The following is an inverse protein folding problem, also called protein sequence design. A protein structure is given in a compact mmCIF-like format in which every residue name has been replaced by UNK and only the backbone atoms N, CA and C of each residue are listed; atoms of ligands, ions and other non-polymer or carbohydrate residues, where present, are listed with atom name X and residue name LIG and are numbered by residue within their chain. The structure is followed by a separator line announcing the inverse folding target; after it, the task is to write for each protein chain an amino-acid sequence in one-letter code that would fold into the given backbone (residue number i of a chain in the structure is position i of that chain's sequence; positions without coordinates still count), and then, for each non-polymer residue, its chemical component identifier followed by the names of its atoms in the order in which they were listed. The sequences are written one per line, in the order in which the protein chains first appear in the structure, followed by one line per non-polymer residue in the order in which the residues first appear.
data_IF_814385123142
#
_entry.id   IF_814385123142
#
_cell.length_a   1.000
_cell.length_b   1.000
_cell.length_c   1.000
_cell.angle_alpha   90.00
_cell.angle_beta   90.00
_cell.angle_gamma   90.00
#
_symmetry.space_group_name_H-M   'P 1'
#
loop_
_entity.id
_entity.type
_entity.pdbx_description
1 polymer ?
#
# COMPACT_ATOMS: atom_id res chain seq x y z
N UNK A 1 -1.34 -0.69 31.76
CA UNK A 1 -1.47 -0.65 30.62
C UNK A 1 -2.23 -2.06 29.31
N UNK A 2 -3.63 -2.61 29.80
CA UNK A 2 -3.56 -3.16 29.11
C UNK A 2 -3.64 -3.30 27.55
N UNK A 3 -3.04 -4.08 26.61
CA UNK A 3 -3.33 -4.01 25.33
C UNK A 3 -3.85 -5.29 25.06
N UNK A 4 -5.33 -5.00 24.14
CA UNK A 4 -6.25 -6.41 23.62
C UNK A 4 -6.27 -6.20 22.04
N UNK A 5 -5.68 -7.29 21.28
CA UNK A 5 -6.12 -8.14 19.94
C UNK A 5 -7.66 -8.00 19.28
N UNK A 6 -8.03 -7.55 18.27
CA UNK A 6 -9.76 -7.90 17.97
C UNK A 6 -9.75 -6.93 16.41
N UNK A 7 -10.23 -7.83 15.90
CA UNK A 7 -11.30 -8.15 14.22
C UNK A 7 -11.11 -5.98 13.92
N UNK A 8 -10.58 -6.03 13.11
CA UNK A 8 -11.10 -4.80 12.35
C UNK A 8 -12.52 -4.73 11.39
N UNK A 9 -13.71 -3.83 11.93
CA UNK A 9 -14.99 -4.26 11.45
C UNK A 9 -15.20 -2.81 10.15
N UNK A 10 -15.99 -3.10 9.58
CA UNK A 10 -15.95 -2.49 8.19
C UNK A 10 -16.91 -0.97 8.90
N UNK A 11 -17.68 -1.29 10.01
CA UNK A 11 -18.42 -0.31 10.19
C UNK A 11 -17.65 0.59 11.59
N UNK A 12 -16.74 0.04 12.05
CA UNK A 12 -16.13 0.98 12.71
C UNK A 12 -15.20 1.83 12.47
N UNK A 13 -15.67 3.22 12.20
CA UNK A 13 -15.03 4.22 11.83
C UNK A 13 -13.90 4.90 12.38
N UNK A 14 -13.46 4.66 13.81
CA UNK A 14 -12.94 5.35 14.33
C UNK A 14 -11.68 4.68 14.46
N UNK A 15 -11.97 2.66 14.46
CA UNK A 15 -10.75 1.89 14.27
C UNK A 15 -9.99 2.34 13.26
N UNK A 16 -11.03 2.23 11.63
CA UNK A 16 -10.25 2.35 10.28
C UNK A 16 -9.30 3.64 10.44
N UNK A 17 -9.91 4.94 10.95
CA UNK A 17 -9.05 6.00 11.12
C UNK A 17 -8.20 5.86 11.75
N UNK A 18 -7.78 4.98 13.10
CA UNK A 18 -7.07 4.57 14.09
C UNK A 18 -5.63 3.49 13.20
N UNK A 19 -6.65 3.06 12.59
CA UNK A 19 -5.88 1.70 11.53
C UNK A 19 -4.70 2.74 10.54
N UNK A 20 -5.63 3.54 9.88
CA UNK A 20 -4.67 4.65 9.09
C UNK A 20 -3.64 5.17 9.59
N UNK A 21 -3.86 6.02 10.73
CA UNK A 21 -3.13 6.63 11.24
C UNK A 21 -1.46 5.83 11.91
N UNK A 22 -2.15 5.02 12.75
CA UNK A 22 -1.02 4.14 12.63
C UNK A 22 0.04 3.76 11.54
N UNK A 23 -0.55 3.33 10.14
CA UNK A 23 0.10 2.98 9.03
C UNK A 23 0.78 4.26 8.69
N UNK A 24 0.28 5.34 8.95
CA UNK A 24 0.91 6.66 8.46
C UNK A 24 2.14 6.76 9.12
N UNK A 25 2.08 6.65 10.35
CA UNK A 25 2.75 7.14 11.52
C UNK A 25 4.20 5.81 11.34
N UNK A 26 3.76 4.93 11.16
CA UNK A 26 5.48 3.45 10.87
C UNK A 26 5.38 3.25 9.46
N UNK A 27 4.55 3.84 8.74
CA UNK A 27 5.26 3.64 7.05
C UNK A 27 4.92 4.58 6.14
N UNK A 28 4.80 5.74 6.10
CA UNK A 28 4.41 6.70 5.69
C UNK A 28 4.45 6.75 3.58
N UNK A 29 5.49 5.66 3.30
CA UNK A 29 5.15 5.69 2.00
C UNK A 29 3.85 5.00 1.53
N UNK A 30 3.06 4.51 2.43
CA UNK A 30 1.99 3.67 1.78
C UNK A 30 0.73 4.34 2.23
N UNK A 31 0.23 4.57 0.93
CA UNK A 31 -1.54 4.86 1.19
C UNK A 31 -2.68 4.15 1.84
N UNK A 32 -3.00 4.11 3.32
CA UNK A 32 -3.94 3.40 3.61
C UNK A 32 -4.97 4.35 4.14
N UNK A 33 -6.58 4.21 3.70
CA UNK A 33 -7.64 5.00 4.33
C UNK A 33 -8.54 4.35 4.76
N UNK A 34 -9.41 4.60 5.49
CA UNK A 34 -10.28 4.66 5.89
C UNK A 34 -11.37 3.52 5.10
N UNK A 35 -11.58 3.99 4.00
CA UNK A 35 -12.08 3.69 2.50
C UNK A 35 -11.25 2.20 1.53
N UNK A 36 -9.73 2.35 1.36
CA UNK A 36 -9.35 1.25 1.43
C UNK A 36 -9.17 -0.16 2.22
N UNK A 37 -9.66 0.53 3.19
CA UNK A 37 -9.45 -0.96 4.72
C UNK A 37 -10.89 -1.25 4.18
N UNK A 38 -11.86 -0.58 4.36
CA UNK A 38 -13.49 -0.60 4.14
C UNK A 38 -13.44 -2.01 2.80
N UNK A 39 -12.83 -1.25 1.24
CA UNK A 39 -13.48 -2.12 0.23
C UNK A 39 -12.26 -3.24 0.46
N UNK A 40 -11.46 -3.37 0.87
CA UNK A 40 -10.39 -4.83 0.90
C UNK A 40 -11.17 -5.91 2.29
N UNK A 41 -11.72 -5.17 3.15
CA UNK A 41 -12.29 -6.24 4.15
C UNK A 41 -13.87 -6.42 3.35
N UNK A 42 -14.35 -6.13 2.26
CA UNK A 42 -15.98 -6.19 1.59
C UNK A 42 -15.67 -7.00 0.22
N UNK A 43 -14.37 -6.84 -0.18
CA UNK A 43 -13.67 -7.16 -1.36
C UNK A 43 -13.06 -8.18 -2.04
N UNK A 44 -12.15 -8.47 -0.66
CA UNK A 44 -10.93 -9.38 -1.25
C UNK A 44 -11.81 -10.94 -1.09
N UNK A 45 -10.95 -11.67 -2.21
CA UNK A 45 -11.70 -12.88 -1.96
C UNK A 45 -11.67 -13.64 -1.03
N UNK A 46 -12.99 -14.64 -1.01
CA UNK A 46 -13.12 -15.50 0.51
C UNK A 46 -11.88 -15.96 0.90
N UNK A 47 -11.40 -17.08 -0.32
CA UNK A 47 -10.38 -18.04 0.34
C UNK A 47 -9.18 -17.29 0.49
N UNK A 48 -9.10 -15.69 0.50
CA UNK A 48 -8.18 -15.11 1.01
C UNK A 48 -7.54 -15.51 2.36
N UNK A 49 -9.14 -15.44 3.05
CA UNK A 49 -9.60 -15.54 4.40
C UNK A 49 -8.88 -14.12 5.34
N UNK A 50 -9.34 -12.96 4.32
CA UNK A 50 -8.67 -11.36 4.86
C UNK A 50 -9.14 -11.68 6.53
N UNK A 51 -8.50 -10.91 7.20
CA UNK A 51 -8.49 -10.47 8.63
C UNK A 51 -7.53 -9.63 9.03
N UNK A 52 -8.05 -8.13 8.62
CA UNK A 52 -6.94 -7.06 9.19
C UNK A 52 -7.30 -6.79 10.99
N UNK A 53 -6.28 -7.28 11.72
CA UNK A 53 -6.64 -6.95 13.08
C UNK A 53 -5.87 -5.70 13.58
N UNK A 54 -6.38 -5.37 14.42
CA UNK A 54 -6.00 -3.67 15.71
C UNK A 54 -5.50 -4.35 16.78
N UNK A 55 -4.28 -4.00 17.46
CA UNK A 55 -3.77 -3.86 18.93
C UNK A 55 -4.66 -2.36 19.39
N UNK A 56 -5.64 -2.39 20.32
CA UNK A 56 -6.06 -1.01 21.02
C UNK A 56 -5.14 -1.14 22.85
N UNK A 57 -4.93 -0.17 23.37
CA UNK A 57 -4.53 0.37 24.65
C UNK A 57 -5.40 1.53 24.71
N UNK A 58 -5.97 1.58 26.15
CA UNK A 58 -6.87 3.06 26.64
C UNK A 58 -8.17 3.54 25.45
N UNK A 59 -8.06 2.61 24.52
CA UNK A 59 -9.30 3.08 23.71
C UNK A 59 -8.81 3.54 22.42
N UNK A 60 -7.57 3.68 22.36
CA UNK A 60 -7.04 3.72 21.08
C UNK A 60 -6.07 2.61 20.45
N UNK A 61 -5.95 2.80 19.00
CA UNK A 61 -5.39 1.89 17.96
C UNK A 61 -4.14 2.20 18.19
N UNK A 62 -3.20 1.62 18.55
CA UNK A 62 -1.89 1.79 18.85
C UNK A 62 -0.86 0.32 17.66
N UNK A 63 -1.45 -0.54 17.16
CA UNK A 63 -1.10 -1.19 16.22
C UNK A 63 -2.18 -2.21 15.31
N UNK A 64 -1.08 -2.31 14.25
CA UNK A 64 -2.54 -3.12 13.09
C UNK A 64 -1.39 -4.08 12.64
N UNK A 65 -2.61 -4.91 12.20
CA UNK A 65 -2.20 -5.81 11.16
C UNK A 65 -2.61 -6.55 9.68
N UNK A 66 -2.22 -6.10 8.79
CA UNK A 66 -2.86 -6.95 7.40
C UNK A 66 -2.73 -8.24 7.48
N UNK A 67 -3.66 -9.38 7.49
CA UNK A 67 -3.28 -10.95 7.37
C UNK A 67 -4.28 -11.49 6.38
N UNK A 68 -3.59 -12.31 5.69
CA UNK A 68 -4.62 -13.36 4.58
C UNK A 68 -3.50 -13.88 3.64
N UNK A 69 -4.12 -15.22 3.64
CA UNK A 69 -3.40 -15.53 2.38
C UNK A 69 -3.28 -15.27 0.72
N UNK A 70 -2.25 -15.37 0.19
CA UNK A 70 -2.21 -14.94 -1.32
C UNK A 70 -2.63 -16.48 -2.31
N UNK A 71 -4.02 -16.06 -2.02
CA UNK A 71 -5.32 -16.95 -3.16
C UNK A 71 -4.86 -17.45 -4.15
N UNK A 72 -4.41 -16.12 -4.97
CA UNK A 72 -3.81 -16.78 -6.24
C UNK A 72 -2.37 -16.51 -6.82
N UNK A 73 -1.69 -17.28 -5.07
CA UNK A 73 -0.59 -18.04 -5.38
C UNK A 73 -1.13 -19.66 -5.72
N UNK A 74 0.26 -20.01 -7.33
CA UNK A 74 0.12 -21.77 -7.42
C UNK A 74 0.08 -22.18 -6.83
N UNK A 75 1.04 -22.59 -5.45
CA UNK A 75 1.71 -23.09 -4.53
C UNK A 75 0.55 -22.64 -3.25
N UNK A 76 -0.74 -23.60 -2.94
CA UNK A 76 -1.35 -23.29 -1.32
C UNK A 76 -0.15 -22.81 -0.31
N UNK A 77 -1.10 -22.41 0.68
CA UNK A 77 -0.59 -21.87 1.91
C UNK A 77 0.59 -20.92 2.40
N UNK A 78 0.67 -20.51 0.94
CA UNK A 78 1.36 -19.12 1.53
C UNK A 78 0.29 -17.86 1.62
N UNK A 79 0.55 -17.58 2.87
CA UNK A 79 0.11 -16.69 3.85
C UNK A 79 0.92 -15.09 4.08
N UNK A 80 0.34 -14.37 4.48
CA UNK A 80 1.11 -12.56 4.14
C UNK A 80 0.67 -12.01 5.87
N UNK A 81 1.69 -11.46 6.26
CA UNK A 81 1.46 -11.13 7.84
C UNK A 81 2.05 -9.87 7.69
N UNK A 82 1.49 -8.60 7.33
CA UNK A 82 2.21 -6.92 7.40
C UNK A 82 1.38 -6.41 8.46
N UNK A 83 2.27 -5.92 9.64
CA UNK A 83 1.72 -5.12 10.91
C UNK A 83 2.82 -4.07 11.09
N UNK A 84 2.43 -3.09 11.99
CA UNK A 84 2.86 -2.12 12.26
C UNK A 84 2.33 -1.44 13.53
N UNK A 85 3.07 -1.24 14.43
CA UNK A 85 2.82 -0.42 15.68
C UNK A 85 3.33 0.64 15.74
N UNK A 86 2.43 1.67 16.41
CA UNK A 86 2.95 3.12 16.00
C UNK A 86 4.12 3.91 17.28
N UNK A 87 4.80 4.72 16.61
CA UNK A 87 6.08 4.86 17.06
C UNK A 87 6.83 4.66 18.23
N UNK A 88 5.97 5.68 19.42
CA UNK A 88 5.55 5.70 20.57
C UNK A 88 4.55 4.75 21.56
N UNK A 89 4.34 3.88 20.82
CA UNK A 89 3.72 2.27 21.71
C UNK A 89 4.28 1.26 21.04
N UNK A 90 5.84 1.09 20.74
CA UNK A 90 6.50 -0.47 20.27
C UNK A 90 7.38 -0.33 21.94
N UNK A 91 7.44 -1.71 21.66
CA UNK A 91 7.74 -2.61 22.89
C UNK A 91 6.87 -2.50 24.33
N UNK A 92 5.70 -2.47 24.09
CA UNK A 92 4.78 -2.54 24.99
C UNK A 92 4.32 -3.69 24.65
N UNK A 93 3.85 -4.78 23.76
CA UNK A 93 4.47 -5.84 23.74
C UNK A 93 2.69 -6.25 22.30
N UNK A 94 2.17 -5.26 22.05
CA UNK A 94 1.76 -5.17 20.56
C UNK A 94 1.68 -5.89 19.84
N UNK A 95 2.91 -5.78 19.27
CA UNK A 95 3.62 -6.21 17.95
C UNK A 95 3.53 -7.84 18.67
N UNK A 96 3.77 -8.64 19.27
CA UNK A 96 3.62 -9.52 19.84
C UNK A 96 2.63 -10.52 19.70
N UNK A 97 1.59 -9.58 20.30
CA UNK A 97 0.43 -10.38 20.55
C UNK A 97 -0.55 -10.30 19.20
N UNK A 98 -0.29 -8.92 17.82
CA UNK A 98 -0.46 -9.17 16.96
C UNK A 98 0.17 -10.60 15.87
N UNK A 99 1.29 -10.82 16.00
CA UNK A 99 2.20 -11.60 15.36
C UNK A 99 1.00 -12.75 15.66
N UNK A 100 1.31 -13.63 17.48
CA UNK A 100 0.59 -14.41 17.37
C UNK A 100 -0.57 -14.74 17.19
N UNK A 101 -1.68 -13.56 16.81
CA UNK A 101 -3.04 -13.63 16.41
C UNK A 101 -2.91 -14.18 15.01
N UNK A 102 -2.35 -13.46 14.48
CA UNK A 102 -1.78 -13.42 12.64
C UNK A 102 -1.72 -15.01 12.32
N UNK A 103 -0.64 -15.48 12.64
CA UNK A 103 -0.08 -16.42 12.39
C UNK A 103 -1.66 -18.22 13.30
N UNK A 104 -1.97 -17.52 14.64
CA UNK A 104 -3.03 -18.20 14.52
C UNK A 104 -4.06 -18.60 13.62
N UNK A 105 -4.23 -17.43 12.82
CA UNK A 105 -5.57 -17.26 11.89
C UNK A 105 -5.08 -18.31 10.61
N UNK A 106 -3.97 -18.07 9.94
CA UNK A 106 -3.42 -18.13 8.90
C UNK A 106 -3.17 -20.10 9.29
N UNK A 107 -2.44 -20.41 9.93
CA UNK A 107 -2.54 -21.36 10.27
C UNK A 107 -3.83 -22.51 10.84
N UNK A 108 -4.70 -22.00 10.94
CA UNK A 108 -6.42 -22.51 11.11
C UNK A 108 -7.03 -22.42 9.57
N UNK A 109 -6.31 -21.66 8.74
CA UNK A 109 -6.83 -21.74 7.45
C UNK A 109 -5.70 -22.67 6.10
N UNK A 110 -4.85 -23.67 7.00
CA UNK A 110 -3.98 -23.94 6.20
C UNK A 110 -2.96 -23.22 5.48
N UNK A 111 -2.04 -22.16 6.12
CA UNK A 111 -0.79 -21.44 5.83
C UNK A 111 0.30 -22.50 6.11
N UNK A 112 1.20 -22.76 5.13
CA UNK A 112 2.31 -23.65 5.85
C UNK A 112 3.50 -22.54 5.89
N UNK A 113 3.52 -21.46 4.57
CA UNK A 113 4.81 -20.51 4.55
C UNK A 113 4.28 -18.92 5.39
N UNK A 114 4.44 -17.99 5.73
CA UNK A 114 4.28 -16.90 6.06
C UNK A 114 5.42 -15.83 5.86
N UNK A 115 4.67 -14.56 5.02
CA UNK A 115 5.42 -13.77 4.70
C UNK A 115 5.23 -12.64 5.46
N UNK A 116 6.45 -11.59 5.83
CA UNK A 116 6.19 -9.84 6.35
C UNK A 116 7.24 -9.67 5.45
N UNK A 117 6.72 -7.76 4.79
CA UNK A 117 7.70 -6.94 5.02
C UNK A 117 8.22 -6.34 5.71
N UNK A 118 9.08 -5.97 6.40
CA UNK A 118 9.68 -5.92 7.23
C UNK A 118 10.89 -4.43 7.17
N UNK A 119 10.77 -3.26 7.88
CA UNK A 119 11.19 -1.70 7.47
C UNK A 119 12.56 -2.32 8.05
N UNK A 120 13.49 -1.69 6.98
CA UNK A 120 15.32 -2.28 7.60
C UNK A 120 15.69 -0.94 8.60
N UNK A 121 15.36 -1.71 9.72
CA UNK A 121 15.67 -0.68 11.07
C UNK A 121 16.33 -2.41 11.95
N UNK A 122 17.57 -2.16 12.91
CA UNK A 122 17.75 -3.61 13.30
C UNK A 122 16.99 -3.49 14.46
N UNK A 123 16.01 -2.79 15.26
CA UNK A 123 14.89 -3.41 16.12
C UNK A 123 13.44 -4.12 15.00
N UNK A 124 13.34 -3.94 14.01
CA UNK A 124 12.71 -4.61 13.39
C UNK A 124 12.91 -5.63 12.79
N UNK A 125 14.55 -5.85 11.96
CA UNK A 125 15.07 -7.24 11.94
C UNK A 125 14.75 -8.02 13.04
N UNK A 126 15.68 -7.80 14.40
CA UNK A 126 15.55 -8.80 15.81
C UNK A 126 14.18 -9.08 15.73
N UNK A 127 13.74 -8.56 15.47
CA UNK A 127 11.87 -8.46 15.95
C UNK A 127 11.35 -9.38 15.47
N UNK A 128 11.78 -9.79 13.65
CA UNK A 128 10.99 -10.71 12.99
C UNK A 128 12.07 -12.15 13.32
N UNK A 129 13.32 -12.21 13.47
CA UNK A 129 13.68 -12.89 13.58
C UNK A 129 13.54 -13.94 15.17
N UNK A 130 12.89 -13.05 16.23
CA UNK A 130 12.24 -13.51 17.33
C UNK A 130 11.17 -14.51 17.14
N UNK A 131 10.88 -14.56 16.25
CA UNK A 131 9.48 -14.68 15.42
C UNK A 131 9.70 -15.89 14.62
N UNK A 132 11.00 -16.15 14.65
CA UNK A 132 11.27 -17.29 13.32
C UNK A 132 11.23 -16.68 11.91
N UNK A 133 10.98 -15.60 11.87
CA UNK A 133 11.08 -15.18 9.91
C UNK A 133 12.78 -14.57 9.95
N UNK A 134 12.82 -15.30 8.39
CA UNK A 134 14.12 -15.03 8.38
C UNK A 134 14.07 -14.24 7.05
N UNK A 135 15.10 -13.49 6.55
CA UNK A 135 15.44 -12.84 5.27
C UNK A 135 15.13 -13.53 4.17
N UNK A 136 14.81 -12.94 3.17
CA UNK A 136 14.40 -13.58 1.56
C UNK A 136 14.99 -12.54 1.14
N UNK A 137 14.34 -11.36 0.69
CA UNK A 137 14.54 -10.55 -0.73
C UNK A 137 14.60 -8.38 0.39
N UNK A 138 14.87 -7.83 -0.58
CA UNK A 138 14.63 -6.70 -0.33
C UNK A 138 13.73 -5.80 -1.14
N UNK A 139 13.12 -4.72 -0.67
CA UNK A 139 12.35 -4.03 -1.87
C UNK A 139 12.95 -2.39 -1.12
N UNK A 140 13.15 -1.19 -1.95
CA UNK A 140 12.78 0.22 -1.75
C UNK A 140 12.20 1.02 -2.28
N UNK A 141 11.69 1.78 -0.95
CA UNK A 141 10.57 2.74 -1.74
C UNK A 141 11.50 3.75 -2.17
N UNK A 142 11.36 4.28 -3.31
CA UNK A 142 11.71 5.37 -4.15
C UNK A 142 11.13 7.07 -4.02
N UNK A 143 11.36 8.06 -3.83
CA UNK A 143 10.92 8.82 -3.83
C UNK A 143 11.76 10.58 -4.75
N UNK A 144 10.73 11.29 -5.45
CA UNK A 144 11.54 12.24 -6.18
C UNK A 144 10.81 13.13 -5.52
N UNK A 145 11.11 14.28 -5.42
CA UNK A 145 10.76 15.83 -5.07
C UNK A 145 10.43 16.26 -6.29
N UNK A 146 9.05 16.48 -6.40
CA UNK A 146 8.36 17.41 -7.80
C UNK A 146 8.15 18.68 -7.56
N UNK A 147 7.85 18.89 -5.63
CA UNK A 147 7.58 20.13 -5.90
C UNK A 147 8.93 21.60 -6.31
N UNK A 148 10.83 20.86 -5.43
CA UNK A 148 11.58 21.79 -5.19
C UNK A 148 12.09 20.68 -6.60
N UNK A 149 12.25 19.81 -7.14
CA UNK A 149 12.93 19.21 -7.94
C UNK A 149 12.47 19.45 -9.34
N UNK A 150 13.92 19.14 -10.27
CA UNK A 150 13.71 19.11 -11.69
C UNK A 150 12.96 17.52 -12.33
N UNK A 151 11.98 17.63 -12.95
CA UNK A 151 11.68 16.35 -14.05
C UNK A 151 12.70 16.11 -14.71
N UNK A 152 13.27 14.84 -15.58
CA UNK A 152 14.02 14.93 -16.29
C UNK A 152 13.31 15.45 -17.66
N UNK A 153 13.89 15.88 -19.19
CA UNK A 153 13.31 16.01 -20.33
C UNK A 153 12.51 15.28 -20.64
N UNK A 154 11.15 15.24 -21.07
CA UNK A 154 10.17 14.59 -22.07
C UNK A 154 11.28 13.94 -23.01
N UNK A 155 11.03 12.60 -23.19
CA UNK A 155 11.07 11.88 -23.93
C UNK A 155 10.22 11.91 -25.37
N UNK A 156 10.44 11.72 -26.55
CA UNK A 156 9.46 11.53 -27.24
C UNK A 156 9.44 10.36 -27.96
N UNK A 157 8.24 9.97 -27.92
CA UNK A 157 7.61 7.91 -27.86
C UNK A 157 7.94 7.39 -29.16
N UNK A 158 8.79 6.39 -29.07
CA UNK A 158 8.92 5.26 -30.30
C UNK A 158 7.84 5.48 -30.88
N UNK A 159 8.07 5.02 -32.66
CA UNK A 159 7.25 5.73 -33.75
C UNK A 159 6.21 4.71 -33.55
N UNK A 160 6.18 3.92 -33.00
CA UNK A 160 4.81 2.86 -32.87
C UNK A 160 4.28 2.64 -31.38
N UNK A 161 4.75 3.34 -30.55
CA UNK A 161 4.06 3.96 -29.34
C UNK A 161 2.99 4.98 -29.17
N UNK A 162 2.41 4.58 -28.17
CA UNK A 162 1.20 5.73 -28.38
C UNK A 162 1.00 5.37 -26.49
N UNK A 163 0.68 6.70 -25.72
CA UNK A 163 0.72 7.26 -24.46
C UNK A 163 -0.68 7.40 -24.68
N UNK A 164 -1.34 6.13 -23.91
CA UNK A 164 -2.95 6.35 -23.23
C UNK A 164 -3.26 6.55 -21.51
N UNK A 165 -4.25 7.04 -21.31
CA UNK A 165 -5.21 7.71 -20.12
C UNK A 165 -5.93 6.26 -19.75
N UNK A 166 -5.48 5.46 -18.65
CA UNK A 166 -6.52 4.49 -17.92
C UNK A 166 -7.38 4.36 -18.48
N UNK A 167 -8.38 5.81 -17.78
CA UNK A 167 -9.44 6.03 -18.27
C UNK A 167 -9.87 6.06 -19.46
N UNK A 168 -9.22 5.64 -20.57
CA UNK A 168 -9.56 5.13 -22.02
C UNK A 168 -10.72 4.26 -22.02
N UNK A 169 -9.79 3.04 -20.85
CA UNK A 169 -10.32 1.81 -21.05
C UNK A 169 -11.25 1.69 -19.83
N UNK A 170 -12.02 2.67 -19.44
CA UNK A 170 -13.42 2.73 -18.19
C UNK A 170 -14.33 1.87 -18.86
N UNK A 171 -14.74 1.93 -19.88
CA UNK A 171 -15.82 1.02 -20.69
C UNK A 171 -15.64 -0.52 -20.95
N UNK A 172 -14.07 -0.87 -20.58
CA UNK A 172 -13.76 -2.43 -21.01
C UNK A 172 -12.72 -2.12 -20.08
N UNK A 173 -11.96 -2.24 -19.15
CA UNK A 173 -11.22 -3.04 -18.68
C UNK A 173 -10.20 -4.00 -18.73
N UNK A 174 -10.49 -4.87 -19.56
CA UNK A 174 -10.17 -6.15 -19.73
C UNK A 174 -8.79 -5.78 -20.25
N UNK A 175 -8.52 -5.14 -21.61
CA UNK A 175 -7.10 -5.08 -21.75
C UNK A 175 -6.16 -4.65 -20.47
N UNK A 176 -6.19 -4.38 -19.32
CA UNK A 176 -5.68 -3.62 -18.78
C UNK A 176 -5.40 -5.03 -17.77
N UNK A 177 -6.84 -5.77 -17.69
CA UNK A 177 -6.26 -7.04 -16.90
C UNK A 177 -5.57 -7.90 -17.69
N UNK A 178 -5.30 -7.93 -18.67
CA UNK A 178 -4.58 -8.66 -19.78
C UNK A 178 -3.53 -8.47 -19.51
N UNK A 179 -2.70 -7.29 -19.57
CA UNK A 179 -1.49 -6.93 -19.36
C UNK A 179 -0.87 -7.20 -17.68
N UNK A 180 -1.67 -6.91 -17.33
CA UNK A 180 -1.38 -6.72 -15.42
C UNK A 180 -0.94 -8.25 -15.11
N UNK A 181 -2.03 -9.10 -15.45
CA UNK A 181 -1.48 -10.65 -15.51
C UNK A 181 -0.01 -11.43 -16.32
N UNK A 182 0.10 -10.99 -17.39
CA UNK A 182 1.19 -11.50 -18.33
C UNK A 182 2.28 -10.18 -17.18
N UNK A 183 2.21 -9.35 -16.73
CA UNK A 183 3.19 -8.33 -16.15
C UNK A 183 3.59 -9.24 -14.64
N UNK A 184 2.74 -9.71 -13.98
CA UNK A 184 2.58 -10.15 -12.75
C UNK A 184 3.24 -11.51 -13.00
N UNK A 185 2.80 -12.33 -14.00
CA UNK A 185 3.47 -13.77 -14.13
C UNK A 185 4.97 -13.48 -14.38
N UNK A 186 5.20 -12.42 -15.25
CA UNK A 186 6.85 -12.20 -15.06
C UNK A 186 7.37 -11.99 -13.63
N UNK A 187 7.11 -11.03 -13.07
CA UNK A 187 7.68 -10.58 -11.39
C UNK A 187 8.36 -11.53 -10.61
N UNK A 188 9.53 -11.27 -10.63
CA UNK A 188 10.23 -12.09 -9.80
C UNK A 188 10.01 -12.14 -8.06
N UNK A 189 9.09 -12.69 -7.57
CA UNK A 189 8.73 -12.47 -5.86
C UNK A 189 8.76 -13.73 -5.17
N UNK A 190 8.35 -13.62 -4.21
CA UNK A 190 8.97 -14.92 -3.04
C UNK A 190 7.84 -15.97 -2.96
N UNK A 191 6.85 -15.45 -3.57
CA UNK A 191 5.18 -16.21 -4.32
C UNK A 191 4.98 -15.83 -5.47
N UNK A 192 5.12 -17.01 -6.12
CA UNK A 192 4.49 -16.88 -7.45
C UNK A 192 3.21 -16.95 -7.62
N UNK A 193 2.32 -15.83 -8.11
CA UNK A 193 1.15 -15.30 -8.56
C UNK A 193 0.97 -15.31 -9.72
N UNK A 194 -0.37 -15.33 -10.04
CA UNK A 194 -1.50 -15.60 -11.56
C UNK A 194 -2.73 -15.40 -11.49
N UNK A 195 -2.31 -14.07 -12.12
CA UNK A 195 -3.98 -13.06 -12.14
C UNK A 195 -5.35 -14.09 -12.99
N UNK A 196 -5.74 -14.91 -12.83
CA UNK A 196 -6.64 -15.68 -13.62
C UNK A 196 -8.32 -15.39 -13.67
N UNK A 197 -8.67 -14.27 -13.04
CA UNK A 197 -10.20 -14.35 -12.54
C UNK A 197 -10.19 -12.89 -12.70
N UNK A 198 -10.87 -12.39 -14.38
CA UNK A 198 -11.07 -11.04 -14.14
C UNK A 198 -11.97 -10.42 -12.85
N UNK A 199 -13.19 -11.58 -12.87
CA UNK A 199 -14.44 -10.98 -12.01
C UNK A 199 -13.44 -9.91 -10.88
N UNK A 200 -12.62 -11.37 -10.32
CA UNK A 200 -12.24 -10.21 -9.00
C UNK A 200 -11.08 -9.64 -8.72
N UNK A 201 -10.26 -9.74 -10.19
CA UNK A 201 -9.41 -8.35 -10.33
C UNK A 201 -10.09 -7.58 -10.45
N UNK A 202 -11.35 -7.03 -11.48
CA UNK A 202 -11.93 -5.88 -11.48
C UNK A 202 -12.75 -5.29 -10.06
N UNK A 203 -13.02 -6.18 -9.01
CA UNK A 203 -13.25 -5.80 -7.96
C UNK A 203 -12.09 -5.43 -6.75
N UNK A 204 -11.52 -5.95 -6.65
CA UNK A 204 -10.19 -5.97 -6.17
C UNK A 204 -9.42 -4.79 -6.37
N UNK A 205 -8.79 -5.03 -7.87
CA UNK A 205 -8.01 -4.21 -8.06
C UNK A 205 -8.34 -2.81 -9.02
N UNK A 206 -9.18 -2.85 -10.03
CA UNK A 206 -9.56 -1.57 -10.63
C UNK A 206 -10.40 -1.02 -10.08
N UNK A 207 -11.70 -1.62 -9.46
CA UNK A 207 -12.50 -0.66 -8.33
C UNK A 207 -12.22 -0.40 -7.25
N UNK A 208 -10.60 -0.42 -7.06
CA UNK A 208 -10.28 0.04 -5.71
C UNK A 208 -10.28 1.18 -5.44
N UNK A 209 -10.43 1.62 -3.98
CA UNK A 209 -10.51 3.49 -3.87
C UNK A 209 -8.94 4.24 -4.21
N UNK A 210 -8.23 3.42 -4.21
CA UNK A 210 -7.00 4.17 -4.50
C UNK A 210 -6.50 4.36 -6.00
N UNK A 211 -7.05 3.07 -6.42
CA UNK A 211 -6.56 3.23 -7.79
C UNK A 211 -6.39 4.56 -8.53
N UNK A 212 -5.74 4.87 -9.92
CA UNK A 212 -5.51 5.87 -10.31
C UNK A 212 -6.61 6.41 -11.10
N UNK A 213 -7.87 5.43 -11.13
CA UNK A 213 -9.43 5.24 -11.89
C UNK A 213 -10.30 6.11 -10.93
N UNK A 214 -9.95 5.46 -9.86
CA UNK A 214 -10.95 5.68 -8.64
C UNK A 214 -10.32 6.79 -7.19
N UNK A 215 -9.42 7.16 -7.74
CA UNK A 215 -8.95 8.30 -6.43
C UNK A 215 -9.53 9.59 -6.63
N UNK A 216 -10.32 9.91 -5.58
CA UNK A 216 -10.93 11.36 -5.93
C UNK A 216 -10.05 12.38 -6.14
N UNK A 217 -8.54 12.06 -6.56
CA UNK A 217 -7.70 13.51 -6.63
C UNK A 217 -7.82 13.13 -8.51
N UNK A 218 -8.32 12.33 -8.92
CA UNK A 218 -8.89 12.23 -10.63
C UNK A 218 -9.69 13.52 -11.29
N UNK A 219 -10.43 14.37 -10.30
CA UNK A 219 -10.86 15.01 -10.66
C UNK A 219 -10.14 16.72 -10.45
N UNK A 220 -9.24 16.53 -10.97
CA UNK A 220 -8.86 18.15 -10.99
C UNK A 220 -9.74 19.16 -11.97
N UNK A 221 -10.06 19.82 -10.70
CA UNK A 221 -10.83 21.17 -11.32
C UNK A 221 -10.25 21.93 -11.86
N UNK A 222 -10.02 22.69 -13.08
CA UNK A 222 -8.94 23.14 -14.07
C UNK A 222 -9.34 24.25 -13.72
N UNK A 223 -8.95 25.06 -12.56
CA UNK A 223 -8.34 26.14 -12.07
C UNK A 223 -7.34 26.92 -12.43
N UNK A 224 -6.91 27.13 -13.98
CA UNK A 224 -5.89 27.85 -14.52
C UNK A 224 -6.64 29.45 -13.45
N UNK A 225 -4.69 29.91 -12.68
CA UNK A 225 -4.97 30.69 -12.31
C UNK A 225 -4.77 31.92 -12.96
N UNK A 226 -5.89 33.01 -12.87
CA UNK A 226 -6.25 34.00 -13.37
C UNK A 226 -4.61 34.78 -13.99
N UNK A 227 -4.36 34.78 -15.38
CA UNK A 227 -2.95 36.06 -15.39
C UNK A 227 -3.44 37.26 -16.00
N UNK A 228 -2.74 38.18 -14.93
CA UNK A 228 -3.11 39.48 -14.79
C UNK A 228 -1.72 40.15 -14.39
N UNK A 229 -1.61 41.13 -15.30
CA UNK A 229 -0.02 41.43 -15.43
C UNK A 229 0.17 43.09 -14.66
N UNK A 230 1.37 43.16 -14.53
CA UNK A 230 2.08 44.79 -14.36
C UNK A 230 3.15 44.44 -13.61
N UNK A 231 4.17 45.54 -13.28
CA UNK A 231 4.85 46.07 -14.52
C UNK A 231 6.93 46.48 -14.10
N UNK A 232 7.55 46.86 -15.25
CA UNK A 232 8.69 47.01 -14.87
C UNK A 232 9.13 48.20 -13.87
N UNK A 233 10.57 46.79 -12.87
CA UNK A 233 11.37 48.59 -12.59
C UNK A 233 12.83 48.07 -12.48
N UNK A 234 13.40 48.99 -13.48
CA UNK A 234 14.82 48.74 -13.41
C UNK A 234 15.93 48.92 -12.45
N UNK A 235 17.52 48.50 -12.55
CA UNK A 235 18.21 49.14 -11.90
C UNK A 235 19.39 48.10 -12.44
N UNK A 236 20.53 48.62 -12.87
CA UNK A 236 21.20 48.21 -13.49
C UNK A 236 22.67 48.37 -12.52
N UNK A 237 24.32 47.74 -12.49
CA UNK A 237 24.75 46.49 -12.67
C UNK A 237 26.35 46.29 -11.83
N UNK A 238 26.28 45.10 -11.72
CA UNK A 238 27.90 45.29 -11.30
C UNK A 238 28.43 43.86 -11.36
N UNK A 239 29.78 44.02 -11.93
CA UNK A 239 30.53 42.55 -12.45
C UNK A 239 31.52 42.88 -12.82
N UNK A 240 32.85 42.71 -12.68
CA UNK A 240 33.32 41.36 -12.27
C UNK A 240 34.33 40.72 -11.48
N UNK A 241 34.90 39.71 -11.27
CA UNK A 241 36.04 39.07 -11.49
C UNK A 241 36.96 39.01 -10.73
N UNK A 242 38.01 38.29 -10.78
CA UNK A 242 38.47 36.88 -11.71
C UNK A 242 37.61 35.52 -10.84
#
# INVERSE_FOLDING_TARGET
MTITVRDLRPGARADLEGFARVRHAALPFILITPESLTHDLTRLHPDAHYRPLIAVADGEVIGTAQVHLTHESSEPGQGNVNLYVHPEHTRRGAGTLLVRAAERHLAAHGATRLFAWVLDEPGNRAFAELHGYGASRSAHFLRLDLANGTLPPLQDLPPDVELRPAADFAADPRPLFELDAETTADEPSDVDTEFTDYGTWLEETWRHPCSATNSPRSHWSTAAPPRSPRPARTAAPGTPRP
#
